data_IF_598875053946
#
_entry.id   IF_598875053946
#
_cell.length_a   1.000
_cell.length_b   1.000
_cell.length_c   1.000
_cell.angle_alpha   90.00
_cell.angle_beta   90.00
_cell.angle_gamma   90.00
#
_symmetry.space_group_name_H-M   'P 1'
#
loop_
_entity.id
_entity.type
_entity.pdbx_description
1 polymer ?
#
# COMPACT_ATOMS: atom_id res chain seq x y z
N UNK A 1 -6.00 12.04 12.80
CA UNK A 1 -6.21 11.73 11.53
C UNK A 1 -5.89 10.40 11.16
N UNK A 2 -6.51 9.34 11.32
CA UNK A 2 -5.43 8.00 10.88
C UNK A 2 -5.64 7.40 9.46
N UNK A 3 -4.56 8.00 9.13
CA UNK A 3 -4.60 7.51 7.28
C UNK A 3 -3.31 6.37 7.16
N UNK A 4 -3.62 5.51 5.99
CA UNK A 4 -2.77 4.70 5.72
C UNK A 4 -2.06 5.68 4.25
N UNK A 5 -0.60 5.74 4.04
CA UNK A 5 -0.24 6.68 2.97
C UNK A 5 -0.40 5.38 1.46
N UNK A 6 -0.92 4.57 1.43
CA UNK A 6 -0.99 3.94 0.46
C UNK A 6 -1.20 4.42 -0.67
N UNK A 7 -2.34 5.13 -0.78
CA UNK A 7 -3.04 5.62 -2.17
C UNK A 7 -2.24 6.90 -2.68
N UNK A 8 -1.67 7.88 -1.86
CA UNK A 8 -0.93 9.18 -1.91
C UNK A 8 0.52 8.45 -2.59
N UNK A 9 1.25 7.17 -2.02
CA UNK A 9 2.40 6.45 -2.76
C UNK A 9 1.75 5.80 -4.21
N UNK A 10 0.85 5.17 -4.11
CA UNK A 10 0.53 4.22 -5.25
C UNK A 10 0.38 5.61 -6.66
N UNK A 11 -0.19 6.75 -5.72
CA UNK A 11 -0.33 7.72 -7.12
C UNK A 11 0.88 8.30 -7.92
N UNK A 12 1.62 9.17 -6.17
CA UNK A 12 2.85 9.31 -6.62
C UNK A 12 4.24 8.60 -7.60
N UNK A 13 4.33 7.44 -7.37
CA UNK A 13 4.91 6.25 -8.43
C UNK A 13 4.02 6.04 -9.48
N UNK A 14 2.61 6.89 -10.20
CA UNK A 14 2.23 6.87 -10.91
C UNK A 14 1.60 5.34 -11.36
N UNK A 15 0.92 4.69 -10.51
CA UNK A 15 0.29 3.19 -10.62
C UNK A 15 -0.85 3.47 -10.65
N UNK A 16 -1.29 2.43 -11.15
CA UNK A 16 -3.40 2.55 -11.44
C UNK A 16 -3.16 1.44 -10.40
N UNK A 17 -4.32 1.19 -9.72
CA UNK A 17 -4.78 0.09 -8.97
C UNK A 17 -4.88 -1.23 -9.56
N UNK A 18 -4.93 -1.58 -10.26
CA UNK A 18 -4.86 -2.42 -11.02
C UNK A 18 -3.51 -2.91 -11.31
N UNK A 19 -2.19 -2.04 -11.58
CA UNK A 19 -0.59 -2.37 -11.72
C UNK A 19 -0.43 -2.67 -10.42
N UNK A 20 -0.73 -1.84 -9.20
CA UNK A 20 -0.05 -2.15 -7.82
C UNK A 20 -0.78 -3.75 -7.08
N UNK A 21 -2.33 -4.00 -7.72
CA UNK A 21 -2.46 -5.01 -8.00
C UNK A 21 -2.16 -6.40 -8.35
N UNK A 22 -1.46 -6.04 -9.07
CA UNK A 22 -0.55 -7.25 -10.50
C UNK A 22 1.14 -7.42 -9.39
N UNK A 23 1.60 -6.51 -8.71
CA UNK A 23 2.39 -6.36 -8.51
C UNK A 23 2.39 -7.16 -6.64
N UNK A 24 1.40 -6.69 -6.29
CA UNK A 24 1.01 -7.24 -5.07
C UNK A 24 0.81 -8.12 -4.93
N UNK A 25 0.04 -9.20 -6.16
CA UNK A 25 -0.61 -10.33 -5.88
C UNK A 25 -1.98 -9.99 -5.48
N UNK A 26 -2.51 -9.22 -5.21
CA UNK A 26 -3.64 -8.61 -4.56
C UNK A 26 -5.16 -8.25 -5.53
N UNK A 27 -5.97 -8.56 -5.02
CA UNK A 27 -7.24 -8.24 -5.95
C UNK A 27 -7.80 -6.64 -6.28
N UNK A 28 -7.75 -6.11 -7.06
CA UNK A 28 -8.21 -4.44 -7.07
C UNK A 28 -9.07 -4.43 -6.14
N UNK A 29 -10.04 -4.57 -6.29
CA UNK A 29 -10.82 -4.52 -4.69
C UNK A 29 -10.33 -4.38 -3.74
N UNK A 30 -9.59 -5.27 -2.75
CA UNK A 30 -8.57 -5.45 -1.59
C UNK A 30 -7.94 -4.28 -1.65
N UNK A 31 -6.83 -3.72 -2.59
CA UNK A 31 -6.33 -2.30 -2.92
C UNK A 31 -7.28 -1.55 -2.64
N UNK A 32 -8.58 -1.36 -3.22
CA UNK A 32 -9.63 0.19 -3.38
C UNK A 32 -9.93 0.01 -2.23
N UNK A 33 -10.35 -0.86 -1.45
CA UNK A 33 -10.99 -0.73 -0.12
C UNK A 33 -9.95 -0.44 1.08
N UNK A 34 -8.82 -0.66 1.08
CA UNK A 34 -7.79 -0.15 1.70
C UNK A 34 -7.46 0.72 1.61
N UNK A 35 -7.62 1.62 0.79
CA UNK A 35 -6.87 3.25 0.31
C UNK A 35 -8.14 3.69 0.76
N UNK A 36 -9.49 3.24 0.81
CA UNK A 36 -10.89 4.18 1.06
C UNK A 36 -11.20 3.60 2.62
N UNK A 37 -10.12 3.06 3.43
CA UNK A 37 -10.49 3.20 4.71
C UNK A 37 -11.69 2.06 5.22
N UNK A 38 -12.08 1.07 4.12
CA UNK A 38 -13.45 0.73 4.37
C UNK A 38 -13.07 -1.10 4.63
N UNK A 39 -11.64 -1.28 4.67
CA UNK A 39 -11.62 -2.72 5.10
C UNK A 39 -10.33 -2.48 5.89
N UNK A 40 -9.80 -3.09 6.88
CA UNK A 40 -8.42 -3.55 7.29
C UNK A 40 -7.71 -4.88 7.68
N UNK A 41 -7.03 -4.83 5.71
CA UNK A 41 -6.28 -6.13 5.50
C UNK A 41 -5.84 -6.85 7.01
N UNK A 42 -5.24 -7.93 6.84
CA UNK A 42 -4.49 -8.48 7.45
C UNK A 42 -2.80 -8.09 7.56
N UNK A 43 -1.90 -8.35 8.24
CA UNK A 43 -0.31 -7.51 8.52
C UNK A 43 0.36 -8.46 7.00
N UNK A 44 -0.49 -9.69 6.33
CA UNK A 44 0.39 -10.28 5.47
C UNK A 44 0.08 -9.74 3.97
N UNK A 45 -1.44 -9.28 4.39
CA UNK A 45 -1.72 -8.15 3.26
C UNK A 45 -1.56 -7.14 2.52
N UNK A 46 -0.91 -6.51 4.40
CA UNK A 46 -0.40 -5.23 3.96
C UNK A 46 0.64 -5.13 3.51
N UNK A 47 1.73 -6.29 4.11
CA UNK A 47 3.45 -6.77 3.86
C UNK A 47 3.04 -7.11 2.13
N UNK A 48 2.51 -7.47 2.22
CA UNK A 48 2.18 -7.76 0.40
C UNK A 48 1.82 -6.11 -0.60
N UNK A 49 1.17 -5.89 0.21
CA UNK A 49 0.88 -4.02 -1.07
C UNK A 49 2.39 -3.44 -1.08
N UNK A 50 3.06 -3.46 0.07
CA UNK A 50 4.45 -2.76 0.23
C UNK A 50 5.59 -3.33 -0.26
N UNK A 51 5.57 -4.72 -0.51
CA UNK A 51 6.11 -5.07 -1.47
C UNK A 51 5.89 -4.91 -3.01
N UNK A 52 4.97 -4.92 -3.43
CA UNK A 52 4.09 -4.51 -4.28
C UNK A 52 4.77 -3.17 -4.72
N UNK A 53 4.58 -2.39 -3.88
CA UNK A 53 4.80 -0.78 -4.11
C UNK A 53 6.39 -0.51 -4.67
N UNK A 54 7.08 -1.57 -3.39
CA UNK A 54 8.59 -1.60 -3.74
C UNK A 54 8.68 -2.03 -4.61
N UNK A 55 8.17 -2.82 -5.73
CA UNK A 55 8.69 -3.70 -6.70
C UNK A 55 8.36 -2.73 -7.93
N UNK A 56 7.05 -2.03 -7.71
CA UNK A 56 6.74 -1.50 -8.93
C UNK A 56 7.51 0.28 -8.82
N UNK A 57 8.75 0.33 -8.04
CA UNK A 57 9.64 2.10 -8.19
C UNK A 57 9.96 2.02 -9.28
N UNK A 58 10.46 2.68 -9.52
CA UNK A 58 11.82 3.30 -10.40
C UNK A 58 13.08 2.88 -9.86
N UNK A 59 13.60 2.10 -10.92
CA UNK A 59 15.28 2.21 -10.29
C UNK A 59 15.76 2.73 -9.26
N UNK A 60 16.40 2.72 -8.18
CA UNK A 60 17.44 3.84 -7.45
C UNK A 60 16.34 4.32 -6.49
N UNK A 61 15.17 4.57 -6.22
CA UNK A 61 14.38 4.59 -5.53
C UNK A 61 14.29 3.79 -3.65
N UNK A 62 14.58 4.95 -3.22
CA UNK A 62 14.46 3.86 -1.30
C UNK A 62 13.49 3.06 -1.07
N UNK A 63 12.89 2.14 -0.69
CA UNK A 63 12.25 1.15 -0.15
C UNK A 63 11.22 1.60 0.78
N UNK A 64 9.98 1.55 0.48
CA UNK A 64 9.00 2.23 1.79
C UNK A 64 8.86 1.32 2.82
N UNK A 65 9.40 1.95 3.83
CA UNK A 65 8.84 0.85 4.78
C UNK A 65 7.42 0.84 5.38
N UNK A 66 7.07 -0.32 6.00
CA UNK A 66 5.91 -0.75 6.62
C UNK A 66 5.09 -0.27 7.31
N UNK A 67 5.95 0.74 8.06
CA UNK A 67 4.89 1.19 9.12
C UNK A 67 5.03 3.03 8.75
N UNK A 68 5.60 3.21 7.46
CA UNK A 68 5.74 4.66 6.97
C UNK A 68 4.06 4.40 5.93
N UNK A 69 3.83 3.39 5.22
CA UNK A 69 2.70 3.02 4.59
C UNK A 69 1.46 2.72 5.44
N UNK A 70 1.45 2.18 6.34
CA UNK A 70 0.61 1.50 7.50
C UNK A 70 1.17 1.86 9.03
N UNK A 71 1.15 3.44 9.20
CA UNK A 71 1.47 3.64 10.47
C UNK A 71 0.81 2.79 11.41
N UNK A 72 1.77 1.96 12.60
CA UNK A 72 0.86 1.50 14.19
C UNK A 72 -0.02 2.53 14.84
N UNK A 73 -1.13 2.34 14.79
CA UNK A 73 -1.96 2.90 15.67
C UNK A 73 -1.89 2.86 16.76
N UNK A 74 -0.94 3.54 17.69
CA UNK A 74 -0.67 3.38 19.06
C UNK A 74 -2.39 3.93 19.50
N UNK A 75 -3.00 2.50 20.25
CA UNK A 75 -3.93 3.02 21.02
C UNK A 75 -3.59 4.06 22.20
N UNK A 76 -4.03 5.55 22.54
CA UNK A 76 -4.10 6.13 23.43
C UNK A 76 -4.98 5.68 24.92
#
# INVERSE_FOLDING_TARGET
>A
MNGNMLKDRRISEGLTITELARFSKISTKVISQTERFLMNPTEVTKRKIVNGLNAAKKPGGKPYDFEYIFPIQKKA
#
